data_IF_859165081621
#
_entry.id   IF_859165081621
#
_cell.length_a   1.000
_cell.length_b   1.000
_cell.length_c   1.000
_cell.angle_alpha   90.00
_cell.angle_beta   90.00
_cell.angle_gamma   90.00
#
_symmetry.space_group_name_H-M   'P 1'
#
loop_
_entity.id
_entity.type
_entity.pdbx_description
1 polymer ?
#
# COMPACT_ATOMS: atom_id res chain seq x y z
N UNK A 1 -35.89 -32.17 16.07
CA UNK A 1 -35.88 -32.69 14.64
C UNK A 1 -34.12 -33.17 14.19
N UNK A 2 -34.22 -34.29 13.90
CA UNK A 2 -33.40 -35.01 13.81
C UNK A 2 -32.58 -35.03 12.61
N UNK A 3 -30.99 -34.71 12.90
CA UNK A 3 -30.22 -34.43 11.89
C UNK A 3 -29.63 -35.75 10.67
N UNK A 4 -29.53 -35.49 9.13
CA UNK A 4 -29.35 -36.82 9.18
C UNK A 4 -27.71 -36.67 8.99
N UNK A 5 -27.08 -37.62 8.78
CA UNK A 5 -25.76 -38.03 8.94
C UNK A 5 -24.88 -36.65 7.95
N UNK A 6 -25.12 -36.33 6.62
CA UNK A 6 -24.62 -35.56 5.93
C UNK A 6 -24.22 -34.31 6.41
N UNK A 7 -25.46 -33.58 7.09
CA UNK A 7 -25.50 -32.36 7.89
C UNK A 7 -25.03 -32.36 9.06
N UNK A 8 -24.74 -33.69 10.03
CA UNK A 8 -23.74 -33.79 11.12
C UNK A 8 -22.12 -33.34 10.34
N UNK A 9 -21.75 -34.03 9.50
CA UNK A 9 -20.70 -33.64 8.49
C UNK A 9 -20.22 -32.50 8.52
N UNK A 10 -21.40 -31.75 7.66
CA UNK A 10 -21.52 -30.99 7.19
C UNK A 10 -21.03 -29.86 8.35
N UNK A 11 -21.98 -29.61 9.78
CA UNK A 11 -21.83 -29.19 10.85
C UNK A 11 -20.14 -29.18 11.50
N UNK A 12 -19.78 -30.60 11.43
CA UNK A 12 -18.69 -30.55 12.08
C UNK A 12 -17.79 -29.86 10.76
N UNK A 13 -17.45 -30.09 9.93
CA UNK A 13 -16.05 -29.76 8.74
C UNK A 13 -16.55 -27.86 9.19
N UNK A 14 -17.48 -27.49 8.32
CA UNK A 14 -17.73 -26.11 8.64
C UNK A 14 -17.26 -25.27 9.99
N UNK A 15 -17.26 -25.79 11.02
CA UNK A 15 -17.26 -25.40 12.65
C UNK A 15 -15.29 -25.71 12.82
N UNK A 16 -14.71 -26.71 12.02
CA UNK A 16 -13.11 -27.06 12.43
C UNK A 16 -13.20 -25.66 11.23
N UNK A 17 -13.51 -25.39 9.95
CA UNK A 17 -12.50 -24.49 9.37
C UNK A 17 -12.53 -23.03 9.72
N UNK A 18 -13.96 -22.98 10.62
CA UNK A 18 -14.21 -21.32 11.21
C UNK A 18 -13.54 -21.42 11.97
N UNK A 19 -13.32 -22.42 12.94
CA UNK A 19 -12.35 -22.21 13.97
C UNK A 19 -11.05 -22.17 13.54
N UNK A 20 -10.46 -22.87 12.28
CA UNK A 20 -8.95 -22.63 11.84
C UNK A 20 -8.77 -21.19 11.83
N UNK A 21 -9.55 -20.67 10.33
CA UNK A 21 -9.55 -19.36 10.32
C UNK A 21 -9.66 -18.62 11.62
N UNK A 22 -10.31 -18.31 12.50
CA UNK A 22 -10.63 -18.25 13.60
C UNK A 22 -8.93 -17.53 14.21
N UNK A 23 -8.18 -19.00 15.05
CA UNK A 23 -7.34 -19.16 15.07
C UNK A 23 -5.99 -18.51 14.40
N UNK A 24 -6.09 -18.73 13.19
CA UNK A 24 -5.13 -17.82 12.16
C UNK A 24 -5.26 -16.27 12.42
N UNK A 25 -6.82 -16.10 12.00
CA UNK A 25 -7.22 -14.37 12.33
C UNK A 25 -6.61 -13.97 13.81
N UNK A 26 -6.04 -14.59 15.12
CA UNK A 26 -6.01 -14.73 16.37
C UNK A 26 -4.29 -14.49 16.60
N UNK A 27 -3.82 -15.07 15.83
CA UNK A 27 -2.20 -15.40 15.73
C UNK A 27 -1.55 -15.27 14.52
N UNK A 28 -0.78 -16.11 13.68
CA UNK A 28 0.04 -15.47 12.70
C UNK A 28 -0.37 -16.53 11.38
N UNK A 29 -0.09 -16.60 10.27
CA UNK A 29 -0.52 -17.18 9.13
C UNK A 29 0.23 -18.57 9.44
N UNK A 30 -0.11 -19.42 8.90
CA UNK A 30 0.28 -20.88 9.95
C UNK A 30 0.40 -21.61 10.75
N UNK A 31 -0.19 -20.83 11.80
CA UNK A 31 -0.26 -21.47 13.40
C UNK A 31 -0.99 -22.54 13.12
N UNK A 32 -1.96 -23.06 12.93
CA UNK A 32 -2.78 -24.45 12.33
C UNK A 32 -1.66 -25.28 12.33
N UNK A 33 -0.96 -24.87 10.75
CA UNK A 33 0.11 -25.85 10.06
C UNK A 33 1.04 -26.42 11.22
N UNK A 34 1.18 -25.66 12.10
CA UNK A 34 2.32 -25.62 12.86
C UNK A 34 1.82 -26.38 14.31
N UNK A 35 0.83 -26.31 14.63
CA UNK A 35 0.17 -26.75 16.22
C UNK A 35 -0.64 -28.12 15.74
N UNK A 36 -1.37 -28.21 14.43
CA UNK A 36 -2.12 -29.10 14.18
C UNK A 36 -1.35 -30.13 13.21
N UNK A 37 -0.15 -30.13 12.24
CA UNK A 37 0.46 -30.81 11.25
C UNK A 37 -0.26 -30.13 9.79
N UNK A 38 -1.60 -29.88 10.01
CA UNK A 38 -2.23 -29.79 8.65
C UNK A 38 -2.29 -28.71 8.51
N UNK A 39 -2.11 -28.11 7.06
CA UNK A 39 -2.46 -26.21 6.78
C UNK A 39 -4.10 -26.01 7.10
N UNK A 40 -4.57 -24.88 7.60
CA UNK A 40 -5.61 -24.42 7.75
C UNK A 40 -6.64 -24.52 6.66
N UNK A 41 -5.87 -24.28 4.88
CA UNK A 41 -6.36 -24.28 4.05
C UNK A 41 -6.76 -25.90 3.32
N UNK A 42 -6.50 -26.75 4.11
CA UNK A 42 -7.19 -27.72 3.63
C UNK A 42 -8.49 -28.42 4.56
N UNK A 43 -8.17 -27.84 5.98
CA UNK A 43 -9.97 -27.20 6.22
C UNK A 43 -11.21 -26.28 5.88
N UNK A 44 -10.30 -25.43 5.27
CA UNK A 44 -10.99 -24.39 4.31
C UNK A 44 -11.86 -24.76 3.36
N UNK A 45 -10.84 -25.85 2.31
CA UNK A 45 -11.45 -26.86 1.21
C UNK A 45 -12.07 -28.48 1.79
N UNK A 46 -12.07 -28.68 2.63
CA UNK A 46 -12.72 -29.71 3.07
C UNK A 46 -14.42 -29.16 3.36
N UNK A 47 -14.43 -28.08 4.24
CA UNK A 47 -15.71 -27.74 4.43
C UNK A 47 -16.05 -27.01 3.23
N UNK A 48 -15.69 -26.26 2.18
CA UNK A 48 -16.37 -26.34 1.08
C UNK A 48 -16.53 -26.80 0.61
N UNK A 49 -15.82 -27.99 0.07
CA UNK A 49 -16.07 -28.94 -0.70
C UNK A 49 -17.95 -29.85 -0.07
N UNK A 50 -17.48 -29.95 1.13
CA UNK A 50 -18.70 -30.70 1.95
C UNK A 50 -20.11 -29.51 2.15
N UNK A 51 -19.59 -28.42 1.83
CA UNK A 51 -21.11 -27.74 1.46
C UNK A 51 -21.82 -27.33 0.29
N UNK A 52 -20.68 -27.77 -0.40
CA UNK A 52 -21.53 -27.55 -2.19
C UNK A 52 -22.20 -29.53 -2.01
N UNK A 53 -21.72 -30.26 -1.81
CA UNK A 53 -22.50 -31.84 -1.66
C UNK A 53 -23.54 -31.73 -0.65
N UNK A 54 -23.44 -31.04 0.32
CA UNK A 54 -24.46 -30.89 1.40
C UNK A 54 -25.89 -29.95 1.00
N UNK A 55 -27.40 -30.75 1.34
CA UNK A 55 -28.49 -30.14 1.61
C UNK A 55 -28.48 -28.80 2.09
N UNK A 56 -28.90 -27.56 1.66
CA UNK A 56 -29.09 -26.49 2.01
C UNK A 56 -29.19 -26.68 4.13
N UNK A 57 -28.32 -25.65 4.81
CA UNK A 57 -28.74 -25.62 5.98
C UNK A 57 -30.56 -24.59 6.49
N UNK A 58 -30.44 -25.49 7.78
CA UNK A 58 -31.70 -25.20 8.42
C UNK A 58 -31.69 -23.61 8.14
N UNK A 59 -33.25 -22.84 8.62
CA UNK A 59 -32.91 -21.44 8.62
C UNK A 59 -32.45 -20.80 10.20
N UNK A 60 -32.63 -21.27 11.42
CA UNK A 60 -31.87 -20.74 12.50
C UNK A 60 -30.22 -20.60 12.44
N UNK A 61 -29.49 -21.72 11.62
CA UNK A 61 -27.88 -21.40 11.27
C UNK A 61 -27.88 -19.99 10.26
N UNK A 62 -28.66 -20.44 9.38
CA UNK A 62 -28.13 -19.40 8.15
C UNK A 62 -28.63 -17.87 8.98
N UNK A 63 -29.39 -17.51 9.60
CA UNK A 63 -29.50 -16.31 10.43
C UNK A 63 -28.73 -16.00 10.97
N UNK A 64 -27.95 -16.88 11.77
CA UNK A 64 -26.49 -16.82 12.76
C UNK A 64 -25.90 -16.16 12.02
N UNK A 65 -25.05 -16.98 11.16
CA UNK A 65 -23.84 -17.08 10.16
C UNK A 65 -24.14 -15.44 9.31
N UNK A 66 -25.30 -15.05 9.75
CA UNK A 66 -25.72 -14.01 8.42
C UNK A 66 -25.19 -12.58 9.43
N UNK A 67 -25.51 -13.13 10.99
CA UNK A 67 -25.32 -11.85 12.17
C UNK A 67 -23.39 -12.05 12.03
N UNK A 68 -23.47 -13.18 12.63
CA UNK A 68 -21.23 -13.71 12.39
C UNK A 68 -21.00 -12.27 11.60
N UNK A 69 -20.79 -12.82 9.97
CA UNK A 69 -20.66 -12.32 8.64
C UNK A 69 -20.85 -10.89 8.70
N UNK A 70 -22.03 -10.10 9.10
CA UNK A 70 -22.05 -8.78 9.71
C UNK A 70 -21.16 -8.21 10.61
N UNK A 71 -20.93 -8.48 11.20
CA UNK A 71 -19.90 -8.36 12.81
C UNK A 71 -18.41 -8.56 12.23
N UNK A 72 -17.92 -9.81 11.72
CA UNK A 72 -16.72 -10.03 10.99
C UNK A 72 -16.72 -8.92 9.99
N UNK A 73 -17.17 -8.70 9.03
CA UNK A 73 -17.22 -7.44 7.96
C UNK A 73 -17.17 -6.15 8.50
N UNK A 74 -17.82 -5.79 9.37
CA UNK A 74 -17.68 -4.48 10.34
C UNK A 74 -16.17 -4.55 11.14
N UNK A 75 -16.12 -5.42 12.05
CA UNK A 75 -14.59 -5.37 12.43
C UNK A 75 -13.58 -5.40 11.41
N UNK A 76 -13.83 -6.21 10.51
CA UNK A 76 -12.51 -6.16 9.56
C UNK A 76 -12.19 -4.98 8.72
N UNK A 77 -13.46 -4.33 8.51
CA UNK A 77 -13.37 -3.33 7.91
C UNK A 77 -13.17 -1.56 8.55
N UNK A 78 -13.16 -1.99 10.24
CA UNK A 78 -13.06 -1.15 11.05
C UNK A 78 -12.10 -1.25 11.19
N UNK A 79 -11.20 -2.45 11.30
CA UNK A 79 -9.49 -2.27 11.75
C UNK A 79 -8.70 -2.24 10.28
N UNK A 80 -8.92 -2.65 9.23
CA UNK A 80 -8.63 -1.85 7.90
C UNK A 80 -8.44 -0.13 7.87
N UNK A 81 -9.15 0.20 8.09
CA UNK A 81 -9.10 1.46 8.82
C UNK A 81 -8.09 2.02 9.11
N UNK A 82 -8.54 1.63 10.76
CA UNK A 82 -7.37 2.02 11.40
C UNK A 82 -6.07 1.44 11.29
N UNK A 83 -5.59 0.41 10.47
CA UNK A 83 -4.40 0.00 9.40
C UNK A 83 -3.66 0.95 8.86
N UNK A 84 -4.80 1.39 7.67
CA UNK A 84 -4.29 2.31 7.02
C UNK A 84 -4.39 4.09 7.37
N UNK A 85 -4.87 3.88 8.21
CA UNK A 85 -4.34 5.51 8.92
C UNK A 85 -3.05 5.81 9.47
N UNK A 86 -2.61 4.69 10.26
CA UNK A 86 -1.51 4.64 10.94
C UNK A 86 -0.40 3.95 10.28
N UNK A 87 -0.01 3.13 10.04
CA UNK A 87 1.16 2.42 10.03
C UNK A 87 1.04 1.22 8.93
N UNK A 88 1.71 -0.07 8.62
CA UNK A 88 1.61 -1.30 8.02
C UNK A 88 1.64 -2.22 9.58
N UNK A 89 1.46 -3.12 9.59
CA UNK A 89 0.97 -3.89 10.58
C UNK A 89 0.63 -3.40 12.37
N UNK A 90 0.03 -1.90 11.84
CA UNK A 90 -0.60 -1.64 12.72
C UNK A 90 -1.28 -2.22 14.06
N UNK A 91 -2.45 -2.96 13.77
CA UNK A 91 -3.44 -3.46 13.81
C UNK A 91 -2.63 -4.74 14.52
N UNK A 92 -1.70 -5.33 13.76
CA UNK A 92 -1.20 -6.95 14.45
C UNK A 92 -0.12 -6.46 15.67
N UNK A 93 0.48 -5.36 15.81
CA UNK A 93 1.56 -5.43 16.83
C UNK A 93 0.59 -4.50 17.87
N UNK A 94 -0.85 -4.15 17.52
CA UNK A 94 -0.97 -3.73 18.86
C UNK A 94 -2.35 -4.84 19.49
N UNK A 95 -3.00 -5.41 18.53
CA UNK A 95 -4.52 -6.30 19.07
C UNK A 95 -4.11 -7.82 18.64
N UNK A 96 -3.19 -8.16 18.28
CA UNK A 96 -2.51 -9.85 17.51
C UNK A 96 -2.96 -10.14 16.47
N UNK A 97 -3.98 -9.31 15.83
CA UNK A 97 -5.45 -9.95 15.04
C UNK A 97 -4.71 -9.40 13.66
N UNK A 98 -4.58 -10.79 13.20
CA UNK A 98 -3.86 -10.82 11.80
C UNK A 98 -4.97 -10.40 10.36
N UNK A 99 -4.86 -8.69 10.14
CA UNK A 99 -6.07 -8.75 9.07
C UNK A 99 -6.00 -9.46 7.64
N UNK A 100 -5.37 -10.41 7.50
CA UNK A 100 -5.27 -11.49 6.43
C UNK A 100 -6.09 -12.88 6.91
N UNK A 101 -5.22 -13.20 8.56
CA UNK A 101 -6.72 -14.35 9.21
C UNK A 101 -8.43 -14.27 9.22
N UNK A 102 -8.32 -13.13 9.27
CA UNK A 102 -9.64 -12.06 9.47
C UNK A 102 -10.16 -11.73 8.42
N UNK A 103 -9.55 -11.96 7.10
CA UNK A 103 -10.04 -11.82 5.86
C UNK A 103 -10.69 -13.23 5.56
N UNK A 104 -9.98 -14.14 5.82
CA UNK A 104 -9.88 -15.69 5.15
C UNK A 104 -11.35 -16.00 5.87
N UNK A 105 -11.42 -15.59 6.91
CA UNK A 105 -12.63 -16.10 7.95
C UNK A 105 -13.74 -15.55 7.65
N UNK A 106 -13.92 -14.38 6.96
CA UNK A 106 -15.24 -13.28 6.45
C UNK A 106 -15.26 -13.99 5.09
N UNK A 107 -14.16 -14.32 4.10
CA UNK A 107 -14.57 -14.78 2.91
C UNK A 107 -15.00 -16.25 2.97
N UNK A 108 -14.91 -17.25 3.93
CA UNK A 108 -15.23 -18.14 4.21
C UNK A 108 -16.94 -18.39 4.48
N UNK A 109 -17.02 -17.70 5.36
CA UNK A 109 -18.69 -17.32 6.22
C UNK A 109 -19.40 -16.80 4.98
N UNK A 110 -18.98 -16.03 4.05
CA UNK A 110 -19.95 -15.22 2.19
C UNK A 110 -20.06 -16.67 1.36
N UNK A 111 -18.90 -17.52 1.65
CA UNK A 111 -19.31 -18.63 0.57
C UNK A 111 -20.07 -19.43 0.82
N UNK A 112 -19.98 -19.52 2.02
CA UNK A 112 -20.83 -20.98 3.31
C UNK A 112 -22.11 -20.12 2.59
N UNK A 113 -22.57 -18.96 3.18
CA UNK A 113 -23.74 -18.43 2.99
C UNK A 113 -24.53 -18.46 1.64
N UNK A 114 -23.58 -17.93 0.97
CA UNK A 114 -24.00 -18.08 -0.43
C UNK A 114 -24.45 -19.24 -1.01
N UNK A 115 -23.40 -20.55 -0.71
CA UNK A 115 -23.68 -21.77 -1.31
C UNK A 115 -25.16 -21.93 -0.45
N UNK A 116 -25.36 -21.46 0.43
CA UNK A 116 -26.78 -22.38 1.38
C UNK A 116 -28.03 -21.81 1.13
N UNK A 117 -27.83 -20.80 0.07
CA UNK A 117 -28.90 -19.73 -0.34
C UNK A 117 -29.58 -20.52 -2.25
N UNK A 118 -28.49 -21.23 -2.73
CA UNK A 118 -28.99 -21.21 -4.01
C UNK A 118 -29.32 -22.88 -4.10
N UNK A 119 -30.61 -23.17 -4.19
CA UNK A 119 -31.23 -24.17 -4.80
C UNK A 119 -31.38 -25.10 -5.70
N UNK A 120 -30.78 -24.37 -6.93
CA UNK A 120 -31.66 -25.26 -8.12
C UNK A 120 -30.34 -25.41 -9.13
N UNK A 121 -29.17 -24.72 -8.90
CA UNK A 121 -27.84 -24.68 -9.85
C UNK A 121 -27.44 -25.99 -9.60
N UNK A 122 -26.62 -26.38 -10.65
CA UNK A 122 -25.52 -26.92 -10.40
C UNK A 122 -24.54 -26.78 -9.60
N UNK A 123 -23.65 -27.66 -8.96
CA UNK A 123 -22.90 -27.83 -8.24
C UNK A 123 -21.96 -26.97 -8.69
N UNK A 124 -21.22 -27.30 -9.82
CA UNK A 124 -19.46 -26.61 -9.97
C UNK A 124 -19.65 -25.37 -10.74
N UNK A 125 -21.24 -24.86 -11.27
CA UNK A 125 -21.64 -23.58 -11.73
C UNK A 125 -21.88 -22.87 -10.52
N UNK A 126 -22.81 -23.49 -9.19
CA UNK A 126 -22.98 -22.74 -8.09
C UNK A 126 -21.44 -22.17 -7.38
N UNK A 127 -20.03 -23.47 -7.56
CA UNK A 127 -19.13 -23.21 -6.55
C UNK A 127 -18.78 -22.07 -7.56
N UNK A 128 -18.32 -21.88 -8.67
CA UNK A 128 -17.89 -20.51 -9.48
C UNK A 128 -18.48 -19.41 -9.07
N UNK A 129 -19.98 -19.68 -9.10
CA UNK A 129 -20.98 -17.94 -8.78
C UNK A 129 -20.37 -17.59 -7.46
N UNK A 130 -20.25 -18.56 -6.81
CA UNK A 130 -19.90 -18.42 -5.04
C UNK A 130 -18.29 -17.61 -4.71
N UNK A 131 -17.38 -18.28 -5.18
CA UNK A 131 -16.31 -18.03 -4.82
C UNK A 131 -16.12 -16.36 -5.70
N UNK A 132 -17.02 -16.48 -7.32
CA UNK A 132 -16.30 -14.77 -7.59
C UNK A 132 -17.14 -13.97 -6.80
N UNK A 133 -18.57 -13.79 -6.36
CA UNK A 133 -18.93 -13.40 -5.32
C UNK A 133 -18.37 -12.80 -4.18
N UNK A 134 -17.75 -13.87 -3.55
CA UNK A 134 -17.57 -13.96 -2.23
C UNK A 134 -16.14 -12.84 -2.82
N UNK A 135 -15.18 -13.34 -3.73
CA UNK A 135 -13.65 -12.37 -3.54
C UNK A 135 -14.10 -10.65 -4.42
N UNK A 136 -15.44 -10.46 -5.20
CA UNK A 136 -16.08 -8.97 -5.48
C UNK A 136 -16.33 -8.82 -4.23
N UNK A 137 -17.18 -9.46 -3.08
CA UNK A 137 -17.64 -8.62 -1.92
C UNK A 137 -16.32 -8.11 -1.25
N UNK A 138 -15.02 -9.07 -1.16
CA UNK A 138 -13.90 -8.88 -0.16
C UNK A 138 -13.03 -7.70 -1.34
N UNK A 139 -12.94 -7.97 -2.66
CA UNK A 139 -12.25 -6.47 -3.47
C UNK A 139 -13.13 -5.40 -3.20
N UNK A 140 -14.45 -5.48 -2.98
CA UNK A 140 -15.25 -3.74 -2.30
C UNK A 140 -15.00 -3.70 -1.18
N UNK A 141 -15.07 -4.77 0.05
CA UNK A 141 -14.90 -4.29 1.94
C UNK A 141 -13.65 -3.80 1.51
N UNK A 142 -11.83 -4.65 1.08
CA UNK A 142 -10.74 -3.72 1.11
C UNK A 142 -10.76 -2.24 0.52
N UNK A 143 -11.26 -2.21 -1.31
CA UNK A 143 -11.48 -0.92 -1.90
C UNK A 143 -11.99 0.02 -0.95
N UNK A 144 -13.09 -0.34 -0.27
CA UNK A 144 -14.07 0.98 0.62
C UNK A 144 -13.04 0.81 2.09
N UNK A 145 -12.49 0.38 2.47
CA UNK A 145 -11.60 0.47 3.55
C UNK A 145 -10.52 1.16 3.18
N UNK A 146 -9.50 1.41 2.15
CA UNK A 146 -8.82 1.98 1.84
C UNK A 146 -9.20 3.49 1.83
N UNK A 147 -10.28 3.18 0.23
CA UNK A 147 -11.05 4.62 0.17
C UNK A 147 -11.31 5.62 1.47
N UNK A 148 -12.11 4.83 2.40
CA UNK A 148 -12.69 5.39 3.26
C UNK A 148 -11.11 5.89 4.34
N UNK A 149 -10.20 5.41 4.50
CA UNK A 149 -9.21 5.80 5.29
C UNK A 149 -8.46 7.04 4.51
N UNK A 150 -8.12 6.84 3.01
CA UNK A 150 -7.66 8.14 2.39
C UNK A 150 -8.43 9.38 2.36
N UNK A 151 -9.85 9.43 2.40
CA UNK A 151 -10.82 10.21 2.60
C UNK A 151 -11.10 10.67 3.57
N UNK A 152 -10.78 10.18 5.16
CA UNK A 152 -10.70 10.88 6.20
C UNK A 152 -9.31 11.31 6.18
N UNK A 153 -8.38 10.74 6.33
CA UNK A 153 -7.03 11.52 6.39
C UNK A 153 -7.25 12.85 5.38
N UNK A 154 -7.91 12.45 4.18
CA UNK A 154 -7.83 14.21 3.47
C UNK A 154 -8.63 14.79 3.62
N UNK A 155 -9.94 14.69 4.84
CA UNK A 155 -10.72 15.53 5.50
C UNK A 155 -10.25 15.88 6.64
N UNK A 156 -9.33 14.77 7.80
CA UNK A 156 -9.08 15.20 8.62
C UNK A 156 -7.56 16.38 8.63
N UNK A 157 -7.36 16.02 7.83
CA UNK A 157 -6.03 17.10 7.29
C UNK A 157 -6.27 18.22 6.45
N UNK A 158 -7.85 18.35 5.61
CA UNK A 158 -8.28 19.88 5.41
C UNK A 158 -8.71 20.55 6.16
N UNK A 159 -9.34 19.69 7.45
CA UNK A 159 -10.04 20.26 8.43
C UNK A 159 -9.12 20.93 9.24
N UNK A 160 -8.11 20.02 9.61
CA UNK A 160 -6.96 20.53 10.25
C UNK A 160 -5.72 22.04 9.92
N UNK A 161 -5.73 22.36 8.78
CA UNK A 161 -5.10 22.75 7.88
C UNK A 161 -5.65 24.07 7.06
N UNK A 162 -7.36 24.13 7.75
CA UNK A 162 -8.17 25.14 6.49
C UNK A 162 -7.71 26.40 6.42
N UNK A 163 -7.29 27.05 7.59
CA UNK A 163 -6.67 28.08 7.22
C UNK A 163 -5.28 28.07 6.78
N UNK A 164 -4.39 27.35 6.78
CA UNK A 164 -3.18 27.35 5.94
C UNK A 164 -2.91 28.35 4.93
N UNK A 165 -2.28 28.60 4.30
CA UNK A 165 -1.77 29.22 2.98
C UNK A 165 -1.73 27.83 1.57
N UNK A 166 -1.61 28.24 0.56
CA UNK A 166 -1.62 27.08 -0.12
C UNK A 166 -0.10 26.48 -0.35
N UNK A 167 0.87 27.44 -0.20
CA UNK A 167 2.28 27.19 -0.15
C UNK A 167 2.25 26.51 1.11
N UNK A 168 1.98 26.39 2.51
CA UNK A 168 1.78 26.18 3.75
C UNK A 168 1.50 24.51 3.49
N UNK A 169 0.56 24.39 3.15
CA UNK A 169 -0.03 23.35 2.72
C UNK A 169 0.43 22.20 1.99
N UNK A 170 1.56 23.02 0.82
CA UNK A 170 2.15 22.19 -0.31
C UNK A 170 3.66 21.49 0.83
N UNK A 171 3.65 22.41 1.59
CA UNK A 171 4.88 22.10 2.36
C UNK A 171 4.80 21.09 3.72
N UNK A 172 3.82 21.07 3.93
CA UNK A 172 3.39 20.23 5.26
C UNK A 172 2.87 18.59 4.15
N UNK A 173 2.11 18.66 3.00
CA UNK A 173 2.04 17.46 2.63
C UNK A 173 2.99 16.97 2.58
N UNK A 174 4.09 17.84 1.46
CA UNK A 174 5.11 16.90 0.41
C UNK A 174 6.47 17.51 1.28
N UNK A 175 6.52 17.66 2.96
CA UNK A 175 7.75 17.99 3.24
C UNK A 175 8.96 18.99 2.37
N UNK A 176 9.83 18.17 2.79
CA UNK A 176 11.19 18.51 1.76
C UNK A 176 11.33 18.95 0.21
N UNK A 177 10.52 17.41 -0.67
CA UNK A 177 10.50 17.65 -1.34
C UNK A 177 9.20 19.07 -2.24
N UNK A 178 8.47 19.58 -1.54
CA UNK A 178 8.02 20.80 -2.34
C UNK A 178 9.11 21.78 -2.14
N UNK A 179 9.51 22.11 -1.03
CA UNK A 179 10.81 23.09 -0.94
C UNK A 179 12.07 22.74 -1.86
N UNK A 180 12.75 21.66 -2.10
CA UNK A 180 13.41 21.87 -3.16
C UNK A 180 13.21 21.65 -4.39
N UNK A 181 11.77 21.40 -4.91
CA UNK A 181 11.59 21.90 -6.20
C UNK A 181 11.46 23.09 -6.44
N UNK A 182 10.53 24.00 -5.39
CA UNK A 182 10.72 25.54 -5.64
C UNK A 182 12.46 26.13 -5.84
N UNK A 183 13.28 25.86 -5.16
CA UNK A 183 14.24 25.93 -5.48
C UNK A 183 14.93 25.78 -6.33
N UNK A 184 14.64 24.53 -7.43
CA UNK A 184 14.83 23.88 -8.88
C UNK A 184 14.20 24.79 -9.40
N UNK A 185 13.60 25.40 -9.48
CA UNK A 185 12.96 25.91 -9.85
C UNK A 185 13.25 27.65 -10.20
N UNK A 186 13.48 28.20 -8.72
CA UNK A 186 14.27 29.62 -9.14
C UNK A 186 15.31 29.62 -9.61
N UNK A 187 16.56 28.00 -9.22
CA UNK A 187 17.95 28.35 -9.89
C UNK A 187 17.98 27.58 -11.22
N UNK A 188 16.61 27.20 -12.02
CA UNK A 188 17.19 26.47 -13.33
C UNK A 188 16.42 27.70 -14.39
N UNK A 189 16.52 27.65 -15.28
CA UNK A 189 15.92 28.24 -16.70
C UNK A 189 14.63 27.80 -17.23
N UNK A 190 14.03 27.68 -17.54
CA UNK A 190 12.54 27.47 -18.21
C UNK A 190 12.59 26.29 -18.69
N UNK A 191 13.82 26.29 -19.97
CA UNK A 191 14.02 25.82 -21.12
C UNK A 191 15.36 24.67 -20.55
N UNK A 192 14.85 23.72 -19.59
CA UNK A 192 16.16 23.31 -19.14
C UNK A 192 15.91 21.74 -19.14
N UNK A 193 16.68 20.80 -19.12
CA UNK A 193 16.65 19.62 -18.79
C UNK A 193 17.19 19.22 -17.41
N UNK A 194 16.18 18.22 -16.07
CA UNK A 194 16.54 18.14 -15.11
C UNK A 194 16.44 16.37 -15.10
N UNK A 195 16.95 16.52 -14.71
CA UNK A 195 17.78 14.69 -14.16
C UNK A 195 17.37 14.44 -12.75
N UNK A 196 16.38 13.30 -12.68
CA UNK A 196 15.73 13.01 -11.49
C UNK A 196 16.06 11.34 -11.05
N UNK A 197 16.19 10.42 -10.14
CA UNK A 197 16.38 9.64 -9.34
C UNK A 197 15.64 8.50 -10.30
N UNK A 198 15.85 7.12 -10.49
CA UNK A 198 14.61 6.11 -11.11
C UNK A 198 13.56 6.46 -9.87
N UNK A 199 12.25 5.72 -10.55
CA UNK A 199 10.78 5.22 -9.60
C UNK A 199 11.36 4.00 -9.11
N UNK A 200 11.46 3.95 -7.59
CA UNK A 200 11.55 3.13 -6.73
C UNK A 200 12.23 3.56 -5.52
N UNK A 201 12.16 2.42 -4.65
CA UNK A 201 12.69 2.86 -2.94
C UNK A 201 14.27 2.49 -3.69
N UNK A 202 14.66 4.14 -2.55
CA UNK A 202 14.17 4.80 -1.78
C UNK A 202 13.20 6.31 -2.49
N UNK A 203 13.34 6.44 -3.66
CA UNK A 203 13.33 7.64 -4.07
C UNK A 203 11.42 7.38 -4.99
N UNK A 204 10.78 6.68 -4.32
CA UNK A 204 9.34 6.46 -5.06
C UNK A 204 8.44 7.94 -4.95
N UNK A 205 9.03 9.06 -4.51
CA UNK A 205 8.27 10.26 -4.73
C UNK A 205 9.45 11.22 -5.84
N UNK A 206 10.47 11.34 -5.46
CA UNK A 206 11.95 11.85 -6.29
C UNK A 206 11.65 11.75 -7.58
N UNK A 207 11.83 10.17 -7.45
CA UNK A 207 12.07 9.86 -9.13
C UNK A 207 10.46 9.56 -9.66
N UNK A 208 9.64 10.13 -9.58
CA UNK A 208 7.96 10.07 -9.91
C UNK A 208 8.24 11.30 -11.06
N UNK A 209 8.64 11.21 -12.32
CA UNK A 209 8.72 12.22 -13.46
C UNK A 209 7.33 12.92 -13.79
N UNK A 210 5.83 12.23 -13.44
CA UNK A 210 4.85 12.96 -13.49
C UNK A 210 4.75 14.37 -12.32
N UNK A 211 5.08 13.58 -10.96
CA UNK A 211 5.00 14.47 -10.30
C UNK A 211 5.79 15.57 -10.01
N UNK A 212 7.24 15.44 -10.36
CA UNK A 212 8.13 16.37 -10.38
C UNK A 212 8.20 17.23 -11.64
N UNK A 213 7.36 16.54 -12.59
CA UNK A 213 6.95 17.98 -13.62
C UNK A 213 5.64 18.34 -13.60
N UNK A 214 4.96 18.32 -12.58
CA UNK A 214 4.00 18.99 -12.30
C UNK A 214 4.55 20.21 -11.25
N UNK A 215 6.06 19.99 -10.64
CA UNK A 215 6.30 21.19 -10.19
C UNK A 215 7.25 22.07 -10.71
N UNK A 216 8.04 21.63 -11.81
CA UNK A 216 8.90 22.14 -12.50
C UNK A 216 8.68 22.70 -13.80
N UNK A 217 7.38 22.12 -14.61
CA UNK A 217 7.03 23.02 -15.71
C UNK A 217 6.92 24.80 -15.53
N UNK A 218 7.70 24.68 -16.91
CA UNK A 218 7.52 23.82 -18.23
C UNK A 218 9.19 23.25 -18.50
N UNK A 219 9.89 22.89 -17.50
CA UNK A 219 11.32 22.22 -17.59
C UNK A 219 11.05 20.67 -17.98
N UNK A 220 11.87 19.79 -18.80
CA UNK A 220 11.67 18.91 -19.14
C UNK A 220 12.42 17.84 -18.00
N UNK A 221 11.87 16.95 -17.85
CA UNK A 221 12.19 15.91 -16.48
C UNK A 221 12.12 14.81 -17.36
N UNK A 222 13.65 14.31 -17.08
CA UNK A 222 13.95 12.74 -17.00
C UNK A 222 14.31 11.75 -15.88
N UNK A 223 14.42 10.72 -15.78
CA UNK A 223 15.07 9.76 -15.07
C UNK A 223 16.02 9.19 -15.75
N UNK A 224 17.36 9.35 -14.78
CA UNK A 224 18.44 9.09 -15.35
C UNK A 224 18.52 7.64 -15.19
N UNK A 225 19.00 6.74 -16.00
CA UNK A 225 19.10 5.59 -15.69
C UNK A 225 20.47 5.09 -15.51
N UNK A 226 21.65 5.06 -16.41
CA UNK A 226 22.74 4.95 -16.58
C UNK A 226 24.10 5.80 -17.18
N UNK A 227 23.61 6.81 -18.04
CA UNK A 227 24.33 7.94 -19.48
C UNK A 227 24.00 9.33 -18.68
N UNK A 228 24.71 10.19 -18.61
CA UNK A 228 23.88 11.82 -19.47
C UNK A 228 24.27 11.52 -20.88
N UNK A 229 22.88 11.70 -21.79
CA UNK A 229 22.69 11.52 -22.99
C UNK A 229 23.48 13.25 -23.68
N UNK A 230 23.71 13.08 -24.99
CA UNK A 230 24.21 14.44 -25.33
C UNK A 230 22.31 15.27 -25.31
N UNK A 231 22.42 16.19 -24.64
CA UNK A 231 20.98 17.06 -24.92
C UNK A 231 21.38 18.83 -25.35
N UNK A 232 20.72 18.99 -26.50
CA UNK A 232 20.71 20.56 -26.74
C UNK A 232 20.14 21.46 -25.86
N UNK A 233 19.47 21.32 -24.42
CA UNK A 233 19.93 22.17 -24.09
C UNK A 233 20.81 21.82 -22.66
N UNK A 234 20.08 23.25 -21.52
CA UNK A 234 21.37 23.19 -20.47
C UNK A 234 21.08 21.78 -19.75
N UNK A 235 21.41 20.97 -18.91
CA UNK A 235 21.07 19.66 -18.13
C UNK A 235 21.38 20.12 -16.68
N UNK A 236 20.66 19.76 -15.72
CA UNK A 236 20.55 19.97 -14.16
C UNK A 236 20.42 18.75 -14.10
N UNK A 237 20.59 17.94 -12.66
CA UNK A 237 20.94 16.77 -11.82
C UNK A 237 20.06 17.09 -10.57
N UNK A 238 19.06 16.77 -10.51
CA UNK A 238 18.72 16.61 -8.66
C UNK A 238 19.77 15.82 -7.61
N UNK A 239 19.55 16.61 -6.49
CA UNK A 239 20.44 15.63 -5.22
C UNK A 239 19.16 15.01 -4.92
N UNK A 240 19.35 13.85 -4.47
CA UNK A 240 18.51 13.59 -3.52
C UNK A 240 18.98 12.13 -2.72
N UNK A 241 18.27 12.18 -1.40
CA UNK A 241 18.18 11.41 -0.48
C UNK A 241 17.51 10.52 -0.59
N UNK A 242 16.16 10.52 -0.99
CA UNK A 242 14.94 9.85 -0.69
C UNK A 242 14.33 10.05 0.74
N UNK A 243 12.90 10.02 0.08
CA UNK A 243 12.02 10.21 1.23
C UNK A 243 11.44 9.23 2.14
N UNK A 244 12.01 7.92 1.88
CA UNK A 244 11.30 6.84 2.71
C UNK A 244 12.11 6.78 3.79
N UNK A 245 11.81 6.19 4.92
CA UNK A 245 12.85 5.71 6.11
C UNK A 245 13.97 4.92 5.83
N UNK A 246 15.10 5.24 6.36
CA UNK A 246 16.31 4.29 5.90
C UNK A 246 15.63 2.75 6.46
N UNK A 247 16.04 1.93 5.68
CA UNK A 247 16.12 0.23 6.53
C UNK A 247 17.51 0.08 6.25
N UNK A 248 17.87 0.01 7.46
CA UNK A 248 19.67 -0.72 7.54
C UNK A 248 20.57 0.49 7.36
N UNK A 249 22.27 0.06 6.85
CA UNK A 249 22.66 0.68 6.48
C UNK A 249 23.07 0.96 5.35
N UNK A 250 21.88 1.40 4.19
CA UNK A 250 22.06 1.70 2.81
C UNK A 250 22.42 3.08 2.52
N UNK A 251 23.59 3.58 1.89
CA UNK A 251 23.36 4.52 1.24
C UNK A 251 22.34 4.87 0.11
N UNK A 252 21.23 6.00 0.63
CA UNK A 252 20.37 6.32 -0.73
C UNK A 252 20.69 7.39 -1.05
N UNK A 253 21.41 8.34 -1.19
CA UNK A 253 21.98 9.55 -2.13
C UNK A 253 21.84 9.17 -3.60
N UNK A 254 21.58 10.07 -4.39
CA UNK A 254 21.36 10.29 -6.22
C UNK A 254 21.54 11.99 -6.43
N UNK A 255 22.77 11.65 -7.29
CA UNK A 255 23.55 10.29 -8.04
C UNK A 255 24.69 9.72 -7.53
N UNK A 256 24.37 8.30 -8.22
CA UNK A 256 25.63 7.73 -7.49
C UNK A 256 27.14 7.54 -8.20
N UNK A 257 26.90 8.17 -9.54
CA UNK A 257 28.47 8.51 -10.16
C UNK A 257 28.57 10.08 -9.83
N UNK A 258 29.86 10.36 -10.05
CA UNK A 258 30.84 11.45 -10.15
C UNK A 258 30.35 12.64 -11.22
N UNK A 259 30.01 13.18 -11.09
CA UNK A 259 29.34 14.38 -12.44
C UNK A 259 30.51 15.69 -12.35
N UNK A 260 30.52 16.12 -13.76
CA UNK A 260 31.59 16.80 -13.73
C UNK A 260 30.58 18.19 -13.65
N UNK A 261 30.68 19.13 -13.11
CA UNK A 261 29.93 20.38 -12.76
C UNK A 261 30.53 21.89 -13.09
N UNK A 262 29.45 22.63 -13.80
CA UNK A 262 29.63 24.48 -13.47
C UNK A 262 29.45 24.57 -12.02
N UNK A 263 28.10 24.21 -11.26
CA UNK A 263 27.66 24.93 -9.93
C UNK A 263 27.05 23.62 -9.10
N UNK A 264 27.47 23.56 -8.34
CA UNK A 264 26.13 22.82 -7.22
C UNK A 264 25.71 23.52 -6.53
N UNK A 265 24.73 23.39 -6.07
CA UNK A 265 23.67 23.92 -4.85
C UNK A 265 23.39 23.11 -3.75
N UNK A 266 24.12 23.06 -2.74
CA UNK A 266 23.35 21.99 -1.35
C UNK A 266 22.25 22.74 -0.74
N UNK A 267 20.67 22.42 -0.78
CA UNK A 267 19.33 23.17 -0.40
C UNK A 267 19.41 22.79 1.26
N UNK A 268 19.27 23.83 1.73
CA UNK A 268 18.46 23.83 2.99
C UNK A 268 17.01 23.81 2.97
N UNK A 269 16.25 23.19 2.58
CA UNK A 269 14.95 23.07 2.75
C UNK A 269 14.24 23.11 3.78
N UNK A 270 14.38 23.54 5.13
CA UNK A 270 14.02 24.04 5.96
C UNK A 270 13.74 24.77 6.29
N UNK A 271 14.70 25.99 5.10
CA UNK A 271 14.83 27.33 5.23
C UNK A 271 14.69 28.18 3.96
N UNK A 272 14.33 27.50 3.29
CA UNK A 272 14.45 27.67 1.64
C UNK A 272 15.54 28.60 1.33
N UNK A 273 16.60 28.01 0.92
CA UNK A 273 17.85 28.34 1.43
C UNK A 273 18.95 27.58 0.72
N UNK A 274 19.92 27.79 0.24
CA UNK A 274 21.12 27.30 -0.30
C UNK A 274 22.24 27.50 0.14
N UNK A 275 23.48 26.28 -0.49
CA UNK A 275 24.80 27.06 -0.23
C UNK A 275 25.02 26.90 -2.02
N UNK A 276 26.04 27.29 -2.68
CA UNK A 276 26.73 27.06 -3.73
C UNK A 276 28.22 27.19 -3.74
N UNK A 277 28.46 26.00 -4.52
CA UNK A 277 29.74 25.07 -4.73
C UNK A 277 29.99 25.28 -6.06
N UNK A 278 31.42 25.78 -6.38
CA UNK A 278 32.26 25.52 -7.87
C UNK A 278 33.03 24.60 -8.04
N UNK A 279 32.38 23.43 -8.62
CA UNK A 279 33.19 22.02 -8.03
C UNK A 279 32.31 20.47 -9.02
N UNK A 280 33.14 19.74 -9.17
CA UNK A 280 32.72 18.54 -9.39
C UNK A 280 31.87 17.98 -8.12
N UNK A 281 30.59 17.08 -8.62
CA UNK A 281 29.45 16.39 -7.96
C UNK A 281 30.68 15.40 -7.31
N UNK A 282 30.59 14.54 -6.16
CA UNK A 282 31.68 13.78 -5.61
C UNK A 282 30.81 12.62 -4.63
N UNK A 283 29.89 11.69 -5.11
CA UNK A 283 28.71 11.22 -4.09
C UNK A 283 29.63 10.74 -2.30
N UNK A 284 30.92 10.28 -3.19
CA UNK A 284 31.52 9.86 -1.26
C UNK A 284 31.92 10.84 -0.38
N UNK A 285 31.72 12.14 -1.04
CA UNK A 285 31.94 13.28 0.12
C UNK A 285 30.60 14.20 0.19
N UNK A 286 29.40 14.03 -0.73
CA UNK A 286 27.99 15.35 -1.07
C UNK A 286 27.28 14.42 -0.42
N UNK A 287 27.35 13.95 0.94
CA UNK A 287 26.24 12.98 1.07
C UNK A 287 24.94 14.20 1.65
N UNK A 288 24.30 15.24 1.31
CA UNK A 288 23.22 16.19 0.76
C UNK A 288 21.98 15.22 1.34
N UNK A 289 21.20 15.45 1.57
CA UNK A 289 19.76 15.09 1.47
C UNK A 289 19.11 15.72 0.25
N UNK A 290 19.19 16.75 -0.19
CA UNK A 290 18.70 17.58 -0.74
C UNK A 290 19.68 18.63 -2.19
N UNK A 291 19.80 18.79 -3.14
CA UNK A 291 20.63 19.79 -4.00
C UNK A 291 20.20 19.79 -5.29
N UNK A 292 21.60 20.32 -6.01
CA UNK A 292 20.96 20.57 -7.60
C UNK A 292 22.65 20.48 -8.51
N UNK A 293 22.87 19.56 -9.52
CA UNK A 293 24.13 19.91 -9.96
C UNK A 293 23.49 20.39 -11.48
N UNK A 294 24.40 21.78 -12.03
CA UNK A 294 24.68 22.26 -13.29
C UNK A 294 25.44 21.30 -13.78
N UNK A 295 25.32 20.57 -14.84
CA UNK A 295 26.04 19.38 -15.46
C UNK A 295 26.92 20.34 -17.07
N UNK A 296 28.08 20.25 -16.31
CA UNK A 296 29.22 20.60 -17.44
C UNK A 296 29.18 19.43 -18.96
N UNK A 297 29.15 20.39 -19.94
CA UNK A 297 29.21 19.20 -21.06
C UNK A 297 30.69 19.34 -21.86
N UNK A 298 31.77 18.68 -21.54
CA UNK A 298 32.67 19.03 -22.22
C UNK A 298 32.30 17.93 -23.71
#
# INVERSE_FOLDING_TARGET
>A
MRLNKYQVIYFVTLLIALMAAFLESMSYLGFVAIHFFFPAYIWYLLASIIALVSKPIQSPLQSLLKIISWISVSVYVSLMIAESLTYPNFVYTLTHINLQGLQIFVLLIWFILLVSQDKQTDPLLRLGKNLLFAALIFVSAEGLGLSLAFLTKGITYAVSHSLDSYEDKLTKAHGGFYSAMRLVTELTPSNTLILIPPQGNPWEVEGNAPMVTYYLYPRKVENLRDQIGRSDRQVYALIAHGSWPKSGDTDYGWPKIKLSATRLWKFDVSNHSYLTYNRDYDPATDNWDWGLIEVSHE
#
